data_IF_912659019170
#
_entry.id   IF_912659019170
#
_cell.length_a   1.000
_cell.length_b   1.000
_cell.length_c   1.000
_cell.angle_alpha   90.00
_cell.angle_beta   90.00
_cell.angle_gamma   90.00
#
_symmetry.space_group_name_H-M   'P 1'
#
loop_
_entity.id
_entity.type
_entity.pdbx_description
1 polymer ?
#
# COMPACT_ATOMS: atom_id res chain seq x y z
N UNK A 1 9.02 5.79 3.48
CA UNK A 1 8.78 4.74 4.00
C UNK A 1 7.84 4.65 5.31
N UNK A 2 7.00 3.50 4.64
CA UNK A 2 5.43 3.12 6.02
C UNK A 2 6.01 2.45 6.97
N UNK A 3 6.62 2.76 8.14
CA UNK A 3 7.86 2.44 9.23
C UNK A 3 7.19 3.25 10.44
N UNK A 4 6.71 2.57 11.37
CA UNK A 4 6.61 2.99 12.79
C UNK A 4 7.81 2.61 13.90
N UNK A 5 8.02 3.56 14.62
CA UNK A 5 9.24 2.65 14.94
C UNK A 5 8.72 1.47 15.98
N UNK A 6 7.82 0.41 16.21
CA UNK A 6 7.54 -0.94 16.37
C UNK A 6 7.57 -1.75 15.34
N UNK A 7 7.50 -1.24 13.87
CA UNK A 7 7.37 -1.84 12.58
C UNK A 7 8.83 -1.88 11.62
N UNK A 8 9.54 -3.87 11.63
CA UNK A 8 10.08 -4.10 10.69
C UNK A 8 9.97 -3.85 9.33
N UNK A 9 11.08 -4.13 8.76
CA UNK A 9 11.03 -4.29 7.23
C UNK A 9 10.12 -5.56 7.03
N UNK A 10 9.97 -6.94 8.05
CA UNK A 10 9.82 -7.82 7.86
C UNK A 10 7.91 -8.02 7.93
N UNK A 11 7.66 -6.39 8.47
CA UNK A 11 6.10 -6.30 8.28
C UNK A 11 5.40 -5.79 7.27
N UNK A 12 6.76 -5.67 6.30
CA UNK A 12 5.30 -4.71 5.09
C UNK A 12 6.41 -5.98 4.01
N UNK A 13 7.32 -6.46 3.69
CA UNK A 13 8.07 -7.25 2.58
C UNK A 13 8.87 -8.85 3.44
N UNK A 14 8.81 -9.71 2.75
CA UNK A 14 9.21 -11.04 3.16
C UNK A 14 10.26 -10.98 3.72
N UNK A 15 10.42 -11.62 5.18
CA UNK A 15 11.27 -11.85 6.09
C UNK A 15 11.69 -12.73 5.63
N UNK A 16 13.32 -13.02 5.60
CA UNK A 16 14.11 -13.63 5.37
C UNK A 16 13.86 -15.10 6.60
N UNK A 17 13.44 -14.81 7.78
CA UNK A 17 13.23 -16.22 8.42
C UNK A 17 11.49 -17.08 8.00
N UNK A 18 11.22 -16.42 7.41
CA UNK A 18 9.76 -16.63 6.57
C UNK A 18 9.51 -16.76 5.55
N UNK A 19 10.46 -16.89 4.83
CA UNK A 19 10.57 -17.18 3.56
C UNK A 19 10.03 -18.21 2.70
N UNK A 20 9.37 -19.54 3.36
CA UNK A 20 8.88 -20.56 2.52
C UNK A 20 6.66 -19.61 2.64
N UNK A 21 6.58 -19.01 3.62
CA UNK A 21 4.94 -18.76 3.99
C UNK A 21 4.77 -17.54 2.87
N UNK A 22 5.78 -16.59 1.82
CA UNK A 22 5.60 -15.80 0.80
C UNK A 22 4.53 -14.34 1.33
N UNK A 23 4.67 -14.31 2.89
CA UNK A 23 3.78 -13.77 3.46
C UNK A 23 4.19 -12.52 4.12
N UNK A 24 3.88 -11.10 3.07
CA UNK A 24 4.04 -9.92 3.16
C UNK A 24 2.83 -9.04 3.40
N UNK A 25 2.75 -7.43 3.16
CA UNK A 25 1.82 -6.52 3.34
C UNK A 25 0.49 -7.26 1.93
N UNK A 26 -0.63 -7.37 2.23
CA UNK A 26 -1.02 -7.57 1.07
C UNK A 26 -2.11 -6.41 0.85
N UNK A 27 -2.94 -6.06 -0.56
CA UNK A 27 -3.85 -5.22 -0.35
C UNK A 27 -4.86 -5.52 0.07
N UNK A 28 -5.11 -6.22 0.98
CA UNK A 28 -6.33 -6.62 1.77
C UNK A 28 -6.30 -5.56 3.14
N UNK A 29 -4.94 -5.78 3.52
CA UNK A 29 -4.17 -5.02 4.62
C UNK A 29 -4.24 -3.37 5.00
N UNK A 30 -4.87 -2.82 3.12
CA UNK A 30 -4.54 -1.17 3.16
C UNK A 30 -6.18 -0.76 2.73
N UNK A 31 -6.39 -0.15 3.93
CA UNK A 31 -7.58 0.72 3.55
C UNK A 31 -7.55 2.03 2.99
N UNK A 32 -8.15 2.74 2.09
CA UNK A 32 -8.22 3.96 1.61
C UNK A 32 -9.14 4.94 1.22
N UNK A 33 -9.34 6.10 1.82
CA UNK A 33 -10.21 7.24 1.83
C UNK A 33 -9.56 8.71 1.21
N UNK A 34 -10.89 9.23 0.75
CA UNK A 34 -10.78 10.80 0.29
C UNK A 34 -11.36 11.17 1.93
N UNK A 35 -10.75 12.06 2.69
CA UNK A 35 -11.39 12.50 3.96
C UNK A 35 -11.33 14.11 3.45
N UNK A 36 -12.20 14.57 4.10
CA UNK A 36 -12.28 16.02 4.88
C UNK A 36 -11.00 16.93 5.41
N UNK A 37 -10.28 17.89 4.78
CA UNK A 37 -9.06 18.34 5.79
C UNK A 37 -9.63 18.94 7.03
N UNK A 38 -8.66 18.75 8.54
CA UNK A 38 -9.50 19.10 9.91
C UNK A 38 -9.44 20.42 9.85
N UNK A 39 -8.45 20.76 9.32
CA UNK A 39 -8.24 22.83 9.28
C UNK A 39 -8.83 23.33 8.01
N UNK A 40 -8.69 22.48 6.96
CA UNK A 40 -9.12 23.49 5.86
C UNK A 40 -10.66 23.08 5.21
N UNK A 41 -12.16 23.70 5.30
CA UNK A 41 -13.04 22.98 5.27
C UNK A 41 -13.48 22.77 3.61
N UNK A 42 -13.16 23.35 2.52
CA UNK A 42 -12.75 23.46 1.34
C UNK A 42 -12.43 22.27 0.97
N UNK A 43 -10.68 21.80 1.65
CA UNK A 43 -9.88 20.87 0.91
C UNK A 43 -10.43 19.58 1.16
N UNK A 44 -9.82 18.85 0.84
CA UNK A 44 -9.87 17.01 1.21
C UNK A 44 -8.58 16.57 0.54
N UNK A 45 -8.34 15.70 1.48
CA UNK A 45 -6.80 14.86 1.77
C UNK A 45 -7.17 13.18 1.18
N UNK A 46 -6.80 12.25 0.84
CA UNK A 46 -6.25 11.43 1.53
C UNK A 46 -5.85 10.91 2.50
N UNK A 47 -6.43 9.73 3.01
CA UNK A 47 -6.20 9.10 4.04
C UNK A 47 -6.01 7.70 3.87
N UNK A 48 -4.82 6.74 4.68
CA UNK A 48 -4.43 5.37 4.23
C UNK A 48 -4.57 5.10 5.74
N UNK A 49 -5.13 3.87 5.82
CA UNK A 49 -5.14 2.90 7.07
C UNK A 49 -4.29 1.45 6.66
N UNK A 50 -3.33 1.27 7.45
CA UNK A 50 -2.47 -0.22 6.98
C UNK A 50 -2.47 -0.97 8.24
N UNK A 51 -3.47 -2.17 8.17
CA UNK A 51 -3.10 -3.21 8.88
C UNK A 51 -1.44 -4.04 9.45
N UNK A 52 -0.87 -3.92 10.18
CA UNK A 52 0.52 -4.23 9.93
C UNK A 52 0.24 -5.71 10.91
N UNK A 53 -0.02 -6.54 10.17
CA UNK A 53 -0.73 -8.14 10.53
C UNK A 53 0.84 -8.85 10.95
N UNK A 54 1.77 -8.67 10.47
CA UNK A 54 3.46 -9.19 10.07
C UNK A 54 4.51 -8.79 11.48
N UNK A 55 3.90 -8.39 12.32
CA UNK A 55 5.01 -7.70 13.49
C UNK A 55 5.21 -8.67 14.27
N UNK A 56 6.39 -8.31 14.87
CA UNK A 56 7.39 -9.41 15.28
C UNK A 56 6.65 -9.88 16.13
N UNK A 57 7.00 -11.51 16.73
CA UNK A 57 6.00 -12.04 17.76
C UNK A 57 4.56 -12.03 18.07
N UNK A 58 4.10 -11.38 16.97
CA UNK A 58 2.68 -11.18 17.02
C UNK A 58 1.78 -11.76 15.32
N UNK A 59 2.27 -12.18 14.51
CA UNK A 59 2.49 -12.28 13.00
C UNK A 59 0.88 -13.01 13.13
N UNK A 60 0.34 -12.54 12.03
CA UNK A 60 -1.21 -12.87 12.33
C UNK A 60 -1.81 -13.18 13.65
N UNK A 61 -1.33 -12.87 14.15
CA UNK A 61 -2.39 -12.86 15.73
C UNK A 61 -2.57 -11.86 16.02
N UNK A 62 -4.02 -12.33 17.04
CA UNK A 62 -4.72 -11.48 17.87
C UNK A 62 -4.94 -9.89 16.64
N UNK A 63 -5.08 -8.61 17.55
CA UNK A 63 -5.80 -7.67 16.44
C UNK A 63 -4.58 -6.81 15.92
N UNK A 64 -4.36 -6.98 14.74
CA UNK A 64 -2.89 -6.17 14.32
C UNK A 64 -3.47 -4.60 14.27
N UNK A 65 -2.40 -3.87 15.06
CA UNK A 65 -2.37 -2.50 15.08
C UNK A 65 -2.46 -1.84 13.26
N UNK A 66 -2.90 -0.96 13.51
CA UNK A 66 -3.56 -0.01 12.34
C UNK A 66 -2.84 1.59 12.45
N UNK A 67 -2.16 1.48 11.44
CA UNK A 67 -1.22 2.93 11.15
C UNK A 67 -2.38 3.49 10.20
N UNK A 68 -2.40 4.66 10.64
CA UNK A 68 -3.15 5.96 10.05
C UNK A 68 -1.99 6.66 9.20
N UNK A 69 -1.90 7.27 8.08
CA UNK A 69 -1.14 7.88 7.41
C UNK A 69 -2.17 9.32 6.13
N UNK A 70 -1.54 10.38 6.44
CA UNK A 70 -2.58 11.14 5.55
C UNK A 70 -1.58 11.63 4.74
N UNK A 71 -2.02 12.12 3.26
CA UNK A 71 -1.19 12.44 2.29
C UNK A 71 -0.60 13.45 2.68
N UNK A 72 0.49 14.08 2.31
CA UNK A 72 1.85 14.64 2.60
C UNK A 72 2.05 15.33 1.02
N UNK A 73 2.05 16.58 0.96
CA UNK A 73 1.82 18.14 0.17
C UNK A 73 3.46 18.78 -0.14
N UNK A 74 3.85 19.25 1.16
CA UNK A 74 5.18 19.19 1.35
C UNK A 74 6.31 18.62 0.58
N UNK A 75 5.96 17.18 0.89
CA UNK A 75 7.53 17.03 -0.38
C UNK A 75 6.78 15.61 -0.62
N UNK A 76 6.93 15.09 -1.95
CA UNK A 76 6.46 14.17 -2.48
C UNK A 76 6.99 12.96 -2.56
N UNK A 77 8.27 13.00 -2.23
CA UNK A 77 9.14 11.64 -2.11
C UNK A 77 9.16 10.82 -0.42
N UNK A 78 8.54 11.15 0.26
CA UNK A 78 8.51 10.71 1.97
C UNK A 78 6.73 9.85 2.19
N UNK A 79 5.87 11.02 0.97
CA UNK A 79 4.72 10.57 0.94
C UNK A 79 3.89 8.73 0.80
N UNK A 80 4.12 8.16 1.59
CA UNK A 80 3.70 6.93 1.61
C UNK A 80 2.54 6.57 0.97
N UNK A 81 1.54 7.41 1.11
CA UNK A 81 0.24 7.28 -0.04
C UNK A 81 0.87 7.15 -1.26
N UNK A 82 1.70 7.75 -2.02
CA UNK A 82 1.56 7.71 -3.08
C UNK A 82 2.51 6.89 -3.69
N UNK A 83 3.30 5.92 -3.00
CA UNK A 83 3.46 4.89 -3.49
C UNK A 83 2.93 4.21 -3.45
N UNK A 84 2.01 3.84 -2.36
CA UNK A 84 0.79 2.96 -2.79
C UNK A 84 -0.13 3.33 -3.65
N UNK A 85 -0.10 4.55 -4.45
CA UNK A 85 -0.93 4.56 -5.66
C UNK A 85 -0.26 4.24 -7.01
N UNK A 86 1.25 4.43 -6.84
CA UNK A 86 1.61 3.98 -7.77
C UNK A 86 1.73 2.22 -8.20
N UNK A 87 1.75 1.89 -6.90
CA UNK A 87 1.67 -0.20 -6.84
C UNK A 87 -0.07 0.01 -7.55
N UNK A 88 -0.94 0.65 -6.89
CA UNK A 88 -1.85 0.52 -7.22
C UNK A 88 -2.46 0.81 -8.50
N UNK A 89 -2.16 1.11 -9.30
CA UNK A 89 -1.93 2.10 -10.77
C UNK A 89 -1.64 0.58 -11.88
N UNK A 90 0.20 0.34 -11.13
CA UNK A 90 0.64 -0.27 -12.22
C UNK A 90 -0.11 -2.22 -11.69
N UNK A 91 -0.74 -2.45 -10.57
CA UNK A 91 -1.80 -3.67 -10.43
C UNK A 91 -2.92 -3.61 -11.06
N UNK A 92 -3.28 -2.01 -11.42
CA UNK A 92 -4.52 -2.04 -11.61
C UNK A 92 -5.87 -2.65 -10.56
N UNK A 93 -5.54 -1.92 -9.53
CA UNK A 93 -6.32 -2.16 -8.33
C UNK A 93 -7.24 -1.65 -7.89
N UNK A 94 -7.84 -0.45 -8.12
CA UNK A 94 -9.15 0.22 -7.67
C UNK A 94 -10.21 -0.57 -8.61
N UNK A 95 -10.98 -0.30 -7.62
CA UNK A 95 -12.34 -1.99 -7.37
C UNK A 95 -13.35 -0.66 -8.56
N UNK A 96 -13.23 0.35 -8.54
CA UNK A 96 -13.91 1.47 -9.38
C UNK A 96 -13.49 1.21 -10.86
N UNK A 97 -14.20 0.63 -12.11
CA UNK A 97 -13.94 0.67 -13.12
C UNK A 97 -13.82 2.47 -13.77
N UNK A 98 -14.24 3.72 -13.19
CA UNK A 98 -13.62 4.59 -13.44
C UNK A 98 -12.26 5.06 -13.28
N UNK A 99 -11.50 4.65 -11.95
CA UNK A 99 -10.10 5.15 -11.44
C UNK A 99 -9.24 4.85 -12.36
N UNK A 100 -8.64 5.38 -13.40
CA UNK A 100 -7.89 4.87 -14.71
C UNK A 100 -6.62 5.57 -14.50
N UNK A 101 -6.76 6.88 -14.38
CA UNK A 101 -5.51 7.82 -14.24
C UNK A 101 -5.61 8.58 -12.57
N UNK A 102 -4.01 8.45 -12.34
CA UNK A 102 -4.32 9.35 -10.88
C UNK A 102 -5.45 10.28 -10.97
N UNK A 103 -5.45 11.10 -11.72
CA UNK A 103 -6.33 12.56 -11.37
C UNK A 103 -7.83 12.23 -11.06
N UNK A 104 -8.07 11.18 -11.70
CA UNK A 104 -9.46 10.16 -11.02
C UNK A 104 -10.02 10.00 -10.18
N UNK A 105 -8.91 9.74 -9.53
CA UNK A 105 -8.59 9.79 -7.84
C UNK A 105 -9.88 11.04 -7.09
N UNK A 106 -9.46 12.15 -7.11
CA UNK A 106 -9.77 13.35 -6.40
C UNK A 106 -10.86 14.11 -7.37
N UNK A 107 -10.99 13.57 -8.86
CA UNK A 107 -12.21 13.74 -9.57
C UNK A 107 -13.43 13.39 -8.82
N UNK A 108 -13.29 11.34 -8.68
CA UNK A 108 -14.56 11.20 -8.57
C UNK A 108 -14.86 10.70 -7.35
N UNK A 109 -13.94 10.63 -6.04
CA UNK A 109 -13.67 10.46 -4.65
C UNK A 109 -14.19 11.64 -3.72
N UNK A 110 -14.71 12.49 -4.48
CA UNK A 110 -15.03 14.05 -3.15
C UNK A 110 -15.78 13.62 -2.18
N UNK A 111 -15.68 14.12 -1.42
CA UNK A 111 -16.56 13.53 -0.10
C UNK A 111 -17.99 14.65 0.01
N UNK A 112 -19.09 13.56 0.01
CA UNK A 112 -20.34 14.55 0.30
C UNK A 112 -20.35 15.58 1.32
N UNK A 113 -21.17 16.47 1.66
CA UNK A 113 -21.15 17.45 2.47
C UNK A 113 -21.58 16.49 4.04
N UNK A 114 -22.60 15.62 3.83
CA UNK A 114 -23.16 15.31 4.80
C UNK A 114 -22.28 13.65 5.49
N UNK A 115 -21.06 13.62 4.66
CA UNK A 115 -20.36 12.43 5.33
C UNK A 115 -18.58 12.95 5.49
N UNK A 116 -17.89 12.36 6.18
CA UNK A 116 -16.41 12.83 6.73
C UNK A 116 -15.76 11.75 5.76
N UNK A 117 -16.05 10.56 5.04
CA UNK A 117 -15.00 10.47 4.24
C UNK A 117 -15.95 9.53 2.85
N UNK A 118 -14.88 9.68 1.75
CA UNK A 118 -15.60 8.84 0.70
C UNK A 118 -14.16 7.37 0.67
N UNK A 119 -14.87 5.85 0.74
CA UNK A 119 -13.51 4.97 0.66
C UNK A 119 -13.69 4.91 -0.42
N UNK A 120 -12.26 4.16 -0.62
CA UNK A 120 -11.87 4.14 -2.05
C UNK A 120 -11.52 2.29 -2.23
N UNK A 121 -12.05 1.50 -2.99
CA UNK A 121 -11.98 0.03 -2.15
C UNK A 121 -11.07 -0.32 -3.63
N UNK A 122 -10.23 -1.47 -3.67
CA UNK A 122 -9.51 -2.23 -4.33
C UNK A 122 -9.95 -3.54 -4.65
N UNK A 123 -9.74 -4.03 -5.91
CA UNK A 123 -10.46 -5.15 -6.16
C UNK A 123 -10.49 -6.28 -4.70
N UNK A 124 -11.20 -6.90 -5.13
CA UNK A 124 -11.53 -8.14 -4.31
C UNK A 124 -10.38 -9.33 -4.71
N UNK A 125 -10.37 -9.91 -6.24
CA UNK A 125 -9.40 -10.64 -6.30
C UNK A 125 -8.38 -10.03 -6.07
N UNK A 126 -7.76 -8.88 -5.71
CA UNK A 126 -6.05 -8.70 -5.68
C UNK A 126 -5.50 -9.11 -3.86
N UNK A 127 -7.11 -9.10 -3.31
CA UNK A 127 -6.84 -9.43 -1.73
C UNK A 127 -5.94 -10.00 -0.96
N UNK A 128 -5.46 -10.83 -2.07
CA UNK A 128 -4.55 -11.96 -1.10
C UNK A 128 -2.76 -11.83 -1.56
N UNK A 129 -2.81 -10.64 -3.01
CA UNK A 129 -1.64 -10.52 -3.88
C UNK A 129 -1.01 -9.40 -3.11
N UNK A 130 0.44 -9.69 -2.42
CA UNK A 130 1.46 -8.85 -1.86
C UNK A 130 1.46 -7.43 -2.61
N UNK A 131 1.28 -6.63 -1.87
CA UNK A 131 1.62 -4.78 -2.25
C UNK A 131 2.79 -4.63 -3.25
N UNK A 132 4.34 -5.25 -2.28
CA UNK A 132 5.57 -5.09 -2.82
C UNK A 132 5.95 -6.44 -3.18
N UNK A 133 5.97 -6.63 -4.43
CA UNK A 133 6.49 -7.95 -5.39
C UNK A 133 7.98 -7.53 -6.18
N UNK A 134 8.27 -9.16 -5.62
CA UNK A 134 9.78 -8.96 -6.47
C UNK A 134 9.76 -8.63 -7.97
N UNK A 135 10.88 -8.10 -8.22
CA UNK A 135 11.44 -7.56 -9.32
C UNK A 135 12.45 -9.27 -9.98
N UNK A 136 11.62 -9.73 -11.24
CA UNK A 136 12.26 -11.03 -11.71
C UNK A 136 12.73 -10.75 -13.13
N UNK A 137 13.66 -11.36 -13.47
CA UNK A 137 14.18 -11.23 -14.85
C UNK A 137 13.76 -11.94 -15.87
N UNK A 138 12.85 -11.68 -17.13
CA UNK A 138 12.36 -12.65 -17.78
C UNK A 138 13.67 -13.47 -18.66
N UNK A 139 12.98 -14.45 -19.02
CA UNK A 139 14.16 -15.13 -20.39
C UNK A 139 14.48 -14.16 -21.26
N UNK A 140 14.46 -13.01 -21.65
CA UNK A 140 14.69 -12.29 -22.49
C UNK A 140 15.81 -11.03 -21.99
N UNK A 141 15.63 -11.38 -20.76
CA UNK A 141 16.53 -10.58 -19.57
C UNK A 141 15.71 -8.84 -19.24
N UNK A 142 14.87 -8.82 -19.46
CA UNK A 142 14.25 -7.78 -19.02
C UNK A 142 13.47 -7.82 -17.76
N UNK A 143 13.19 -7.01 -16.73
CA UNK A 143 12.72 -6.87 -15.46
C UNK A 143 11.46 -6.61 -15.57
N UNK A 144 10.36 -7.71 -14.74
CA UNK A 144 9.40 -7.81 -14.17
C UNK A 144 9.31 -7.39 -13.04
N UNK A 145 7.99 -7.12 -12.67
CA UNK A 145 7.28 -7.24 -11.54
C UNK A 145 6.58 -8.67 -10.99
N UNK A 146 6.81 -9.55 -10.30
CA UNK A 146 6.38 -10.63 -10.16
C UNK A 146 4.91 -10.87 -9.79
N UNK A 147 3.92 -11.58 -10.06
CA UNK A 147 2.62 -12.05 -9.89
C UNK A 147 2.09 -12.34 -8.56
N UNK A 148 2.95 -12.71 -7.66
CA UNK A 148 2.76 -13.57 -6.34
C UNK A 148 3.35 -13.12 -5.37
N UNK A 149 4.79 -13.05 -5.46
CA UNK A 149 5.89 -13.22 -4.53
C UNK A 149 6.34 -11.69 -4.31
N UNK A 150 6.36 -11.83 -2.89
CA UNK A 150 6.49 -10.06 -2.14
C UNK A 150 7.66 -10.40 -2.31
N UNK A 151 8.48 -8.83 -2.94
CA UNK A 151 9.39 -8.19 -2.36
C UNK A 151 10.29 -8.78 -0.99
N UNK A 152 11.53 -9.56 -1.04
CA UNK A 152 12.43 -9.90 -0.11
C UNK A 152 13.71 -8.72 0.40
N UNK A 153 13.81 -8.88 1.68
CA UNK A 153 15.07 -8.29 2.17
C UNK A 153 16.20 -8.83 1.08
N UNK A 154 16.45 -9.72 0.57
CA UNK A 154 17.80 -10.59 0.08
C UNK A 154 17.69 -9.43 -1.21
N UNK A 155 16.25 -9.72 -1.74
CA UNK A 155 16.65 -8.74 -2.87
C UNK A 155 16.94 -7.44 -2.92
N UNK A 156 16.39 -6.60 -1.69
CA UNK A 156 17.11 -5.40 -1.62
C UNK A 156 18.27 -4.75 -1.43
N UNK A 157 19.06 -5.87 -1.10
CA UNK A 157 20.53 -5.92 -0.77
C UNK A 157 21.02 -5.70 -1.93
N UNK A 158 20.48 -6.59 -3.23
CA UNK A 158 21.55 -6.27 -4.39
C UNK A 158 21.38 -4.80 -4.96
N UNK A 159 20.85 -4.15 -4.50
CA UNK A 159 20.78 -2.29 -4.99
C UNK A 159 21.49 -1.39 -3.90
N UNK A 160 21.98 -2.22 -2.66
CA UNK A 160 23.14 -1.53 -1.80
C UNK A 160 24.46 -1.85 -2.44
N UNK A 161 25.00 -2.05 -3.20
CA UNK A 161 26.15 -2.68 -4.37
C UNK A 161 26.44 -1.94 -5.13
#
# INVERSE_FOLDING_TARGET
MMVSTSARPGTLVLSSYYKEENDALKWKDVDLYMVKHPDYPDAQLLLMRVRHRLNKGKRNQGAPPTFTYTERNDNLGPCVIQDILMYAFLDDAFASPHIKFPRDIWRFTKVPDLRHSTPIHFKDSLKNIPVFRRAVRTKHGAWVTDCKVGFSYSQAQEYEK
#
